data_IF_512895984257
#
_entry.id   IF_512895984257
#
_cell.length_a   1.000
_cell.length_b   1.000
_cell.length_c   1.000
_cell.angle_alpha   90.00
_cell.angle_beta   90.00
_cell.angle_gamma   90.00
#
_symmetry.space_group_name_H-M   'P 1'
#
loop_
_entity.id
_entity.type
_entity.pdbx_description
1 polymer ?
#
# COMPACT_ATOMS: atom_id res chain seq x y z
N UNK A 1 10.76 14.29 4.31
CA UNK A 1 9.59 13.41 3.60
C UNK A 1 9.67 12.30 3.72
N UNK A 2 9.31 11.12 4.71
CA UNK A 2 9.43 10.03 5.02
C UNK A 2 8.91 9.14 4.55
N UNK A 3 7.48 9.48 3.91
CA UNK A 3 6.54 8.57 2.88
C UNK A 3 7.06 8.88 1.38
N UNK A 4 6.74 7.58 0.65
CA UNK A 4 6.90 7.16 -0.67
C UNK A 4 5.76 7.39 -1.32
N UNK A 5 5.53 8.23 -2.27
CA UNK A 5 4.31 8.99 -3.09
C UNK A 5 4.21 8.60 -4.47
N UNK A 6 5.66 7.99 -4.88
CA UNK A 6 5.59 7.92 -6.23
C UNK A 6 6.56 6.70 -6.77
N UNK A 7 6.58 6.00 -8.00
CA UNK A 7 7.63 4.94 -8.56
C UNK A 7 8.84 5.74 -8.20
N UNK A 8 9.22 6.75 -8.88
CA UNK A 8 10.50 7.60 -9.16
C UNK A 8 11.13 7.60 -7.97
N UNK A 9 10.30 7.95 -6.87
CA UNK A 9 11.09 7.91 -5.57
C UNK A 9 11.57 6.69 -4.68
N UNK A 10 10.53 5.40 -5.11
CA UNK A 10 11.70 4.11 -4.98
C UNK A 10 12.86 3.90 -5.69
N UNK A 11 12.29 3.99 -7.45
CA UNK A 11 13.78 3.78 -8.34
C UNK A 11 15.12 4.91 -7.98
N UNK A 12 15.12 5.75 -7.41
CA UNK A 12 16.31 6.13 -6.45
C UNK A 12 16.55 5.51 -5.62
N UNK A 13 15.95 4.57 -4.82
CA UNK A 13 16.54 3.66 -3.78
C UNK A 13 16.97 2.22 -4.43
N UNK A 14 17.04 1.70 -5.54
CA UNK A 14 17.14 0.82 -6.19
C UNK A 14 19.52 0.65 -5.77
N UNK A 15 19.72 -0.53 -6.01
CA UNK A 15 18.51 -1.99 -6.27
C UNK A 15 17.99 -2.54 -4.81
N UNK A 16 17.01 -3.47 -4.99
CA UNK A 16 16.30 -4.05 -3.45
C UNK A 16 16.35 -5.16 -3.69
N UNK A 17 16.90 -5.84 -2.19
CA UNK A 17 16.38 -7.46 -1.50
C UNK A 17 14.70 -7.05 -1.62
N UNK A 18 13.53 -8.01 -1.62
CA UNK A 18 12.83 -8.26 -1.30
C UNK A 18 12.32 -8.85 -0.10
N UNK A 19 11.42 -8.80 1.05
CA UNK A 19 11.51 -10.16 2.55
C UNK A 19 10.33 -9.68 1.72
N UNK A 20 9.72 -11.69 1.58
CA UNK A 20 8.33 -11.71 1.44
C UNK A 20 8.02 -11.79 -0.26
N UNK A 21 8.12 -13.58 -0.45
CA UNK A 21 7.85 -14.03 -1.61
C UNK A 21 6.48 -14.32 -2.03
N UNK A 22 5.23 -13.22 -1.59
CA UNK A 22 4.30 -13.22 -2.09
C UNK A 22 3.42 -12.29 -3.01
N UNK A 23 2.31 -12.16 -3.36
CA UNK A 23 1.63 -10.83 -3.97
C UNK A 23 1.77 -9.60 -4.26
N UNK A 24 2.48 -9.21 -2.45
CA UNK A 24 3.14 -8.13 -2.18
C UNK A 24 4.44 -7.90 -2.67
N UNK A 25 5.34 -8.86 -2.81
CA UNK A 25 6.72 -8.64 -3.23
C UNK A 25 6.50 -8.88 -4.54
N UNK A 26 5.99 -9.96 -5.08
CA UNK A 26 5.45 -9.66 -6.58
C UNK A 26 5.07 -8.59 -7.73
N UNK A 27 4.16 -7.91 -6.82
CA UNK A 27 3.73 -7.04 -7.02
C UNK A 27 5.04 -5.47 -7.39
N UNK A 28 5.73 -5.33 -6.21
CA UNK A 28 6.76 -4.36 -6.07
C UNK A 28 7.65 -4.84 -6.73
N UNK A 29 8.18 -6.20 -7.34
CA UNK A 29 9.43 -6.46 -8.03
C UNK A 29 8.81 -5.92 -9.70
N UNK A 30 7.23 -5.91 -9.80
CA UNK A 30 7.10 -5.58 -10.70
C UNK A 30 6.73 -4.34 -11.75
N UNK A 31 6.62 -3.24 -10.40
CA UNK A 31 6.57 -2.04 -10.62
C UNK A 31 7.85 -1.53 -11.64
N UNK A 32 7.46 -0.62 -12.69
CA UNK A 32 7.98 -0.11 -13.71
C UNK A 32 9.54 0.81 -13.18
N UNK A 33 10.72 0.24 -13.39
CA UNK A 33 11.77 0.36 -13.32
C UNK A 33 12.93 0.18 -11.89
N UNK A 34 11.46 -0.71 -11.15
CA UNK A 34 12.70 -0.89 -10.32
C UNK A 34 13.29 -2.37 -9.96
N UNK A 35 13.99 -2.57 -9.76
CA UNK A 35 15.49 -3.24 -9.87
C UNK A 35 15.27 -4.11 -8.45
N UNK A 36 15.34 -5.51 -8.51
CA UNK A 36 15.10 -6.44 -7.88
C UNK A 36 16.37 -7.57 -7.90
N UNK A 37 17.03 -7.53 -7.22
CA UNK A 37 18.10 -8.33 -6.57
C UNK A 37 18.50 -9.79 -6.07
N UNK A 38 17.38 -9.68 -5.62
CA UNK A 38 16.94 -11.35 -4.57
C UNK A 38 15.72 -11.01 -3.54
N UNK A 39 15.41 -12.50 -3.58
CA UNK A 39 13.88 -12.01 -2.27
C UNK A 39 14.68 -13.60 -1.26
N UNK A 40 13.62 -12.70 -0.21
CA UNK A 40 14.18 -13.51 1.44
C UNK A 40 12.56 -14.09 1.38
N UNK A 41 12.49 -14.74 1.91
CA UNK A 41 11.20 -15.51 2.61
C UNK A 41 11.37 -16.15 4.24
N UNK A 42 10.61 -16.53 5.14
CA UNK A 42 10.73 -17.41 6.35
C UNK A 42 9.99 -18.60 6.35
N UNK A 43 9.08 -18.77 4.89
CA UNK A 43 8.62 -19.87 4.83
C UNK A 43 9.47 -20.72 4.24
N UNK A 44 9.84 -22.37 5.29
CA UNK A 44 10.70 -23.47 4.82
C UNK A 44 10.25 -23.63 3.19
N UNK A 45 8.60 -23.77 3.10
CA UNK A 45 8.25 -24.53 1.84
C UNK A 45 8.69 -23.52 0.68
N UNK A 46 9.15 -22.07 0.81
CA UNK A 46 9.44 -21.32 -0.29
C UNK A 46 10.78 -21.24 -0.60
N UNK A 47 11.69 -21.68 0.53
CA UNK A 47 13.07 -21.43 0.77
C UNK A 47 13.88 -22.12 -0.58
N UNK A 48 15.02 -21.78 -1.31
CA UNK A 48 15.70 -22.97 -2.34
C UNK A 48 14.12 -22.72 -3.09
N UNK A 49 13.49 -22.27 -3.34
CA UNK A 49 12.62 -22.38 -4.51
C UNK A 49 12.79 -21.07 -5.70
N UNK A 50 12.50 -21.28 -7.12
CA UNK A 50 12.47 -19.96 -7.36
C UNK A 50 11.42 -19.19 -7.56
N UNK A 51 11.10 -17.78 -7.62
CA UNK A 51 10.51 -16.94 -7.26
C UNK A 51 10.77 -15.40 -8.40
N UNK A 52 10.19 -15.58 -9.27
CA UNK A 52 10.50 -14.57 -10.66
C UNK A 52 12.29 -14.48 -10.73
N UNK A 53 12.78 -15.46 -11.03
CA UNK A 53 13.89 -16.00 -11.73
C UNK A 53 15.00 -15.93 -10.63
N UNK A 54 14.45 -15.72 -9.18
CA UNK A 54 15.85 -15.60 -7.66
C UNK A 54 15.33 -16.67 -7.20
N UNK A 55 16.77 -17.48 -6.71
CA UNK A 55 16.49 -18.71 -5.55
C UNK A 55 15.67 -18.00 -4.31
N UNK A 56 14.62 -18.46 -3.25
CA UNK A 56 14.30 -17.74 -2.88
C UNK A 56 15.88 -18.00 -1.25
N UNK A 57 16.00 -16.98 -0.68
CA UNK A 57 17.02 -17.25 0.36
C UNK A 57 16.41 -17.38 1.98
N UNK A 58 17.35 -18.03 2.52
CA UNK A 58 16.63 -18.30 4.03
C UNK A 58 17.17 -17.13 4.99
N UNK A 59 18.16 -16.53 4.53
CA UNK A 59 18.27 -15.41 5.68
C UNK A 59 18.84 -14.03 4.57
N UNK A 60 18.26 -12.73 5.59
CA UNK A 60 18.79 -11.77 4.60
C UNK A 60 20.29 -11.62 4.91
N UNK A 61 20.92 -11.64 5.93
CA UNK A 61 22.30 -11.47 6.14
C UNK A 61 22.99 -12.04 5.50
N UNK A 62 23.24 -13.29 4.76
CA UNK A 62 23.48 -14.33 4.04
C UNK A 62 23.76 -13.70 2.62
N UNK A 63 22.24 -13.38 2.02
CA UNK A 63 21.77 -12.45 0.81
C UNK A 63 22.54 -11.21 0.77
N UNK A 64 22.88 -10.57 1.71
CA UNK A 64 23.09 -8.95 1.38
C UNK A 64 24.74 -9.52 0.96
N UNK A 65 25.70 -10.24 1.76
CA UNK A 65 26.82 -10.49 1.40
C UNK A 65 27.27 -11.12 -0.20
N UNK A 66 25.93 -11.54 -0.73
CA UNK A 66 26.10 -12.31 -1.56
C UNK A 66 25.69 -11.22 -3.02
N UNK A 67 24.87 -10.60 -2.26
CA UNK A 67 24.20 -9.09 -3.57
C UNK A 67 24.17 -7.59 -3.00
N UNK A 68 26.12 -7.43 -2.58
CA UNK A 68 26.52 -6.37 -1.74
C UNK A 68 26.29 -4.70 -2.42
N UNK A 69 25.66 -4.89 -3.71
CA UNK A 69 25.46 -3.65 -4.72
C UNK A 69 23.89 -3.28 -4.21
N UNK A 70 23.04 -4.09 -3.51
CA UNK A 70 21.26 -3.74 -2.82
C UNK A 70 21.88 -2.27 -1.74
N UNK A 71 21.08 -1.81 -2.36
CA UNK A 71 21.36 -0.79 -1.55
C UNK A 71 19.84 -0.07 -0.39
N UNK A 72 18.64 -1.08 -1.00
CA UNK A 72 17.57 -1.23 -0.28
C UNK A 72 16.90 -2.04 0.25
N UNK A 73 16.19 -2.34 1.52
CA UNK A 73 15.56 -3.74 1.71
C UNK A 73 13.94 -3.06 1.89
N UNK A 74 13.03 -4.17 0.78
CA UNK A 74 11.43 -3.38 0.87
C UNK A 74 11.03 -4.77 1.71
N UNK A 75 10.41 -4.46 2.49
CA UNK A 75 9.64 -5.38 3.71
C UNK A 75 8.01 -5.37 2.97
N UNK A 76 7.04 -7.07 2.34
CA UNK A 76 6.33 -7.28 1.74
C UNK A 76 5.77 -7.95 2.24
N UNK A 77 5.94 -8.18 3.62
CA UNK A 77 5.11 -8.82 4.67
C UNK A 77 3.59 -8.84 4.80
N UNK A 78 2.75 -10.17 5.33
CA UNK A 78 1.32 -9.84 5.47
C UNK A 78 1.18 -9.40 6.68
N UNK A 79 -0.03 -8.92 7.19
CA UNK A 79 -0.42 -7.95 8.59
C UNK A 79 -0.37 -8.73 9.30
N UNK A 80 0.01 -8.43 10.41
CA UNK A 80 0.07 -9.44 12.02
C UNK A 80 1.73 -10.10 11.80
N UNK A 81 2.74 -9.30 10.89
CA UNK A 81 3.89 -9.97 11.06
C UNK A 81 5.00 -9.50 10.98
N UNK A 82 4.51 -8.31 12.30
CA UNK A 82 5.14 -6.74 12.77
C UNK A 82 6.40 -7.10 13.58
N UNK A 83 6.62 -8.02 14.17
CA UNK A 83 7.84 -8.78 14.97
C UNK A 83 8.73 -9.00 13.83
N UNK A 84 8.20 -9.85 12.69
CA UNK A 84 9.47 -10.30 11.85
C UNK A 84 10.11 -9.32 11.09
N UNK A 85 8.71 -8.15 10.75
CA UNK A 85 9.40 -7.07 9.75
C UNK A 85 10.07 -6.05 10.76
N UNK A 86 10.03 -5.98 12.29
CA UNK A 86 11.07 -5.36 12.64
C UNK A 86 12.42 -5.91 12.87
N UNK A 87 11.91 -7.09 12.85
CA UNK A 87 13.96 -7.78 12.72
C UNK A 87 14.53 -7.60 11.35
N UNK A 88 14.02 -7.44 9.96
CA UNK A 88 14.31 -7.58 9.26
C UNK A 88 14.80 -6.03 8.91
N UNK A 89 14.31 -5.34 9.39
CA UNK A 89 14.28 -3.54 9.44
C UNK A 89 15.94 -3.12 10.38
N UNK A 90 16.06 -4.04 11.30
CA UNK A 90 17.11 -3.70 12.28
C UNK A 90 17.97 -4.74 11.66
N UNK A 91 18.03 -5.57 11.13
CA UNK A 91 18.96 -6.28 9.89
C UNK A 91 19.67 -5.29 8.96
N UNK A 92 18.79 -4.88 8.28
CA UNK A 92 18.93 -3.98 7.49
C UNK A 92 19.57 -2.72 7.74
N UNK A 93 19.06 -1.88 8.49
CA UNK A 93 20.47 -0.73 9.14
C UNK A 93 21.12 -0.78 9.56
N UNK A 94 21.49 -1.66 10.22
CA UNK A 94 23.12 -2.93 10.93
C UNK A 94 23.89 -2.70 9.66
N UNK A 95 23.58 -3.42 8.45
CA UNK A 95 23.82 -3.36 7.65
C UNK A 95 24.09 -2.25 6.62
N UNK A 96 23.71 -1.16 6.93
CA UNK A 96 23.83 -0.11 6.12
C UNK A 96 23.34 0.32 4.80
N UNK A 97 21.97 -0.56 4.67
CA UNK A 97 20.90 -1.04 3.51
C UNK A 97 19.34 0.05 4.16
N UNK A 98 19.13 1.08 3.33
CA UNK A 98 17.73 1.93 3.21
C UNK A 98 16.67 1.21 3.84
N UNK A 99 15.76 1.06 4.28
CA UNK A 99 14.47 0.24 4.42
C UNK A 99 13.34 0.54 3.98
N UNK A 100 12.25 0.37 3.13
CA UNK A 100 11.51 0.16 2.62
C UNK A 100 9.93 -0.70 3.29
N UNK A 101 9.29 0.06 3.82
CA UNK A 101 8.20 -0.84 4.28
C UNK A 101 6.54 -0.30 4.15
N UNK A 102 5.73 -1.11 4.34
CA UNK A 102 4.05 -0.41 4.40
C UNK A 102 3.51 -0.51 5.97
N UNK A 103 4.32 -0.75 6.71
CA UNK A 103 4.00 -1.15 8.52
C UNK A 103 4.20 -0.23 9.09
N UNK A 104 3.33 0.72 9.35
CA UNK A 104 3.17 1.55 10.48
C UNK A 104 3.98 1.66 11.44
N UNK A 105 4.03 0.43 12.17
CA UNK A 105 5.34 -0.26 13.22
C UNK A 105 6.84 -0.01 13.09
N UNK A 106 7.21 0.56 11.32
CA UNK A 106 8.48 0.26 11.44
C UNK A 106 8.74 2.04 11.26
N UNK A 107 7.10 3.47 11.17
CA UNK A 107 8.07 3.99 10.60
C UNK A 107 8.74 5.59 11.48
N UNK A 108 9.03 6.06 11.10
CA UNK A 108 9.37 7.33 12.39
C UNK A 108 9.20 8.11 13.26
N UNK A 109 7.58 7.90 12.76
CA UNK A 109 6.58 8.42 13.87
C UNK A 109 6.35 7.77 15.00
N UNK A 110 5.90 6.35 14.65
CA UNK A 110 5.77 5.28 15.68
C UNK A 110 6.93 4.90 16.04
N UNK A 111 7.90 4.59 15.40
CA UNK A 111 9.09 3.82 16.10
C UNK A 111 10.39 4.68 16.30
N UNK A 112 10.67 6.00 17.52
CA UNK A 112 11.36 6.45 17.44
C UNK A 112 13.03 6.06 17.97
N UNK A 113 13.16 4.80 18.43
CA UNK A 113 14.25 3.88 18.47
C UNK A 113 14.70 3.49 17.52
N UNK A 114 14.26 3.11 16.37
CA UNK A 114 14.26 3.02 15.08
C UNK A 114 14.91 3.99 14.59
N UNK A 115 13.95 4.88 14.67
CA UNK A 115 14.49 6.20 14.00
C UNK A 115 15.70 7.00 13.95
N UNK A 116 16.10 6.84 15.47
CA UNK A 116 17.29 7.17 16.06
C UNK A 116 18.39 5.97 15.15
N UNK A 117 18.42 4.95 15.32
CA UNK A 117 19.52 3.92 14.96
C UNK A 117 19.78 4.07 13.12
N UNK A 118 18.22 4.00 12.25
CA UNK A 118 18.78 4.93 11.40
C UNK A 118 19.63 5.84 10.83
N UNK A 119 19.54 6.99 11.58
CA UNK A 119 20.03 7.73 11.02
C UNK A 119 21.43 8.02 11.77
N UNK A 120 21.66 6.96 13.04
CA UNK A 120 23.34 6.98 12.80
C UNK A 120 24.07 5.64 12.13
N UNK A 121 23.18 4.91 11.67
CA UNK A 121 23.50 4.27 10.48
C UNK A 121 23.74 5.05 9.17
N UNK A 122 23.42 6.16 8.82
CA UNK A 122 23.19 7.02 8.17
C UNK A 122 22.69 6.59 6.74
N UNK A 123 21.38 5.75 7.58
CA UNK A 123 20.14 5.06 6.34
C UNK A 123 18.75 5.69 6.45
N UNK A 124 17.96 5.26 5.32
CA UNK A 124 16.62 6.21 5.59
C UNK A 124 15.48 4.28 5.49
N UNK A 125 14.70 4.99 6.20
CA UNK A 125 13.20 4.17 6.45
C UNK A 125 12.47 5.23 6.08
N UNK A 126 11.75 4.71 4.78
CA UNK A 126 10.92 5.04 3.81
C UNK A 126 9.81 3.93 4.17
N UNK A 127 8.37 4.93 4.27
CA UNK A 127 7.25 4.04 4.32
C UNK A 127 6.33 4.32 2.73
N UNK A 128 5.86 3.44 1.91
CA UNK A 128 5.00 3.16 1.07
C UNK A 128 3.64 3.06 1.63
N UNK A 129 3.21 4.60 1.81
CA UNK A 129 1.59 4.82 1.72
C UNK A 129 1.90 5.04 3.17
N UNK A 130 1.03 5.93 4.10
CA UNK A 130 -0.03 6.96 3.59
C UNK A 130 -0.04 8.15 3.99
N UNK A 131 -0.87 9.14 2.64
CA UNK A 131 -0.61 10.21 3.12
C UNK A 131 -1.49 10.58 3.97
N UNK A 132 -1.46 10.34 5.55
CA UNK A 132 -2.60 10.46 6.59
C UNK A 132 -2.01 11.83 6.72
N UNK A 133 -0.96 12.48 6.92
CA UNK A 133 -0.19 13.49 6.78
C UNK A 133 -1.22 14.50 6.15
N UNK A 134 -1.15 14.60 4.81
CA UNK A 134 -1.98 14.91 4.17
C UNK A 134 -3.12 15.42 4.07
N UNK A 135 -3.79 13.94 4.77
CA UNK A 135 -5.05 14.11 5.43
C UNK A 135 -5.11 14.97 5.98
N UNK A 136 -4.81 14.40 7.41
CA UNK A 136 -4.59 15.77 8.18
C UNK A 136 -4.59 17.03 8.05
N UNK A 137 -3.95 17.11 7.42
CA UNK A 137 -3.39 18.99 6.57
C UNK A 137 -4.63 19.22 5.79
N UNK A 138 -5.42 18.57 5.25
CA UNK A 138 -6.61 18.94 4.17
C UNK A 138 -7.77 19.41 5.32
N UNK A 139 -7.52 18.37 6.56
CA UNK A 139 -8.27 18.48 7.44
C UNK A 139 -8.50 19.59 9.01
N UNK A 140 -7.03 20.37 8.92
CA UNK A 140 -6.75 21.05 9.28
C UNK A 140 -6.53 20.34 11.24
N UNK A 141 -6.13 18.87 10.82
CA UNK A 141 -5.69 18.47 12.08
C UNK A 141 -4.53 18.51 12.50
N UNK A 142 -3.74 19.41 13.66
CA UNK A 142 -2.33 19.60 13.97
C UNK A 142 -1.75 17.80 14.11
N UNK A 143 -0.72 17.69 13.81
CA UNK A 143 -0.15 15.94 13.81
C UNK A 143 0.40 15.69 14.92
N UNK A 144 0.13 16.34 16.22
CA UNK A 144 -0.13 15.70 17.62
C UNK A 144 -1.20 14.82 17.79
N UNK A 145 -2.12 15.29 17.16
CA UNK A 145 -3.69 14.55 17.06
C UNK A 145 -4.16 13.66 15.83
N UNK A 146 -2.57 13.06 15.12
CA UNK A 146 -2.82 12.38 14.24
C UNK A 146 -3.47 10.90 14.25
N UNK A 147 -2.96 10.68 15.97
CA UNK A 147 -3.69 9.01 16.89
C UNK A 147 -5.25 9.49 17.27
N UNK A 148 -6.11 10.02 17.31
CA UNK A 148 -7.04 10.69 17.37
C UNK A 148 -7.99 9.92 16.40
N UNK A 149 -9.30 9.51 16.42
CA UNK A 149 -10.03 9.25 15.43
C UNK A 149 -10.07 10.16 14.75
N UNK A 150 -10.25 10.46 13.25
CA UNK A 150 -10.39 11.41 12.54
C UNK A 150 -11.80 11.78 12.63
N UNK A 151 -11.54 13.29 12.75
CA UNK A 151 -13.52 14.12 12.75
C UNK A 151 -14.15 13.74 11.65
N UNK A 152 -15.74 13.54 12.41
CA UNK A 152 -16.26 13.69 10.97
C UNK A 152 -16.74 14.75 9.96
N UNK A 153 -16.52 14.30 8.88
CA UNK A 153 -16.15 15.57 7.77
C UNK A 153 -17.38 15.43 7.13
N UNK A 154 -18.18 16.86 6.99
CA UNK A 154 -19.21 17.20 6.22
C UNK A 154 -18.67 17.84 4.85
N UNK A 155 -19.12 17.27 3.97
CA UNK A 155 -18.41 17.13 2.72
C UNK A 155 -19.14 16.54 1.52
N UNK A 156 -19.73 17.02 0.38
CA UNK A 156 -20.33 16.30 -0.78
C UNK A 156 -19.74 17.03 -1.65
N UNK A 157 -18.83 15.69 -1.76
CA UNK A 157 -18.06 15.64 -3.99
C UNK A 157 -19.37 16.24 -4.69
N UNK A 158 -18.30 17.15 -5.47
CA UNK A 158 -18.87 17.64 -6.93
C UNK A 158 -18.53 16.71 -7.89
N UNK A 159 -17.94 15.93 -7.98
CA UNK A 159 -17.46 14.70 -9.16
C UNK A 159 -18.46 13.68 -9.07
N UNK A 160 -18.12 13.42 -9.90
CA UNK A 160 -19.20 11.69 -10.09
C UNK A 160 -18.39 10.49 -9.67
N UNK A 161 -18.65 9.60 -8.43
CA UNK A 161 -18.14 9.20 -7.58
C UNK A 161 -18.68 7.56 -8.40
N UNK A 162 -17.48 7.03 -8.41
CA UNK A 162 -17.73 5.47 -8.89
C UNK A 162 -16.83 4.85 -7.65
N UNK A 163 -17.11 3.77 -7.02
CA UNK A 163 -16.63 2.60 -6.27
C UNK A 163 -16.38 1.46 -7.25
N UNK A 164 -15.56 0.62 -6.93
CA UNK A 164 -14.75 -0.58 -7.78
C UNK A 164 -14.36 -1.66 -6.80
N UNK A 165 -15.41 -2.13 -6.60
CA UNK A 165 -15.65 -2.88 -5.45
C UNK A 165 -15.43 -4.83 -5.78
N UNK A 166 -15.34 -5.27 -5.23
CA UNK A 166 -15.56 -7.33 -5.40
C UNK A 166 -15.59 -8.33 -4.41
N UNK A 167 -16.03 -9.00 -5.38
CA UNK A 167 -16.53 -10.40 -4.55
C UNK A 167 -15.59 -11.03 -4.12
N UNK A 168 -14.24 -11.29 -3.85
CA UNK A 168 -13.08 -11.91 -3.38
C UNK A 168 -12.01 -10.88 -3.30
N UNK A 169 -10.73 -10.96 -2.79
CA UNK A 169 -9.40 -10.63 -3.16
C UNK A 169 -8.98 -10.92 -4.81
N UNK A 170 -8.22 -10.12 -5.18
CA UNK A 170 -7.38 -10.05 -6.49
C UNK A 170 -8.56 -10.97 -7.73
N UNK A 171 -9.67 -10.43 -7.34
CA UNK A 171 -11.01 -10.23 -8.39
C UNK A 171 -10.69 -9.59 -9.38
N UNK A 172 -9.80 -8.48 -9.65
CA UNK A 172 -9.69 -7.53 -10.44
C UNK A 172 -9.68 -5.99 -9.59
N UNK A 173 -9.98 -5.81 -9.00
CA UNK A 173 -10.50 -4.06 -8.47
C UNK A 173 -8.95 -3.04 -9.17
N UNK A 174 -8.46 -3.35 -8.99
CA UNK A 174 -7.27 -2.30 -9.14
C UNK A 174 -6.75 -1.90 -10.36
N UNK A 175 -6.90 -3.21 -10.99
CA UNK A 175 -6.73 -3.16 -12.74
C UNK A 175 -7.91 -2.55 -13.46
N UNK A 176 -9.40 -2.84 -12.70
CA UNK A 176 -10.80 -2.34 -13.01
C UNK A 176 -10.58 -0.68 -13.06
N UNK A 177 -10.21 -0.10 -12.10
CA UNK A 177 -10.44 1.25 -10.97
C UNK A 177 -9.38 2.25 -12.01
N UNK A 178 -8.47 1.62 -12.24
CA UNK A 178 -7.08 2.30 -13.47
C UNK A 178 -7.61 2.46 -14.29
N UNK A 179 -7.93 1.45 -15.30
CA UNK A 179 -8.52 1.60 -16.48
C UNK A 179 -9.56 2.08 -17.19
N UNK A 180 -10.77 2.13 -16.11
CA UNK A 180 -11.62 2.91 -16.36
C UNK A 180 -11.04 4.43 -15.99
N UNK A 181 -10.04 4.64 -15.12
CA UNK A 181 -9.61 5.99 -15.17
C UNK A 181 -8.69 6.49 -16.37
N UNK A 182 -7.84 5.49 -16.66
CA UNK A 182 -7.42 5.52 -18.04
C UNK A 182 -8.50 5.86 -19.04
N UNK A 183 -9.63 5.42 -19.39
CA UNK A 183 -10.59 5.06 -20.29
C UNK A 183 -11.59 6.71 -20.53
N UNK A 184 -11.80 6.81 -19.08
CA UNK A 184 -12.40 8.60 -19.06
C UNK A 184 -11.48 9.62 -19.63
N UNK A 185 -10.32 9.71 -19.03
CA UNK A 185 -9.10 10.58 -19.79
C UNK A 185 -9.43 10.18 -21.39
N UNK A 186 -9.16 9.28 -21.56
CA UNK A 186 -9.14 8.84 -23.21
C UNK A 186 -10.14 9.66 -24.31
N UNK A 187 -11.59 9.52 -23.30
CA UNK A 187 -12.80 10.48 -23.91
C UNK A 187 -12.94 11.79 -22.98
N UNK A 188 -12.00 12.57 -22.64
CA UNK A 188 -11.68 13.58 -22.99
C UNK A 188 -12.19 14.22 -21.38
N UNK A 189 -12.65 13.24 -20.38
CA UNK A 189 -12.97 13.93 -19.02
C UNK A 189 -11.58 13.98 -18.41
N UNK A 190 -11.86 14.87 -16.87
CA UNK A 190 -10.59 14.61 -16.27
C UNK A 190 -10.84 13.67 -14.90
N UNK A 191 -10.05 12.62 -14.95
CA UNK A 191 -10.46 11.59 -14.34
C UNK A 191 -9.30 11.60 -12.93
N UNK A 192 -10.16 11.52 -11.73
CA UNK A 192 -9.39 11.18 -10.94
C UNK A 192 -9.22 9.70 -10.54
N UNK A 193 -8.23 8.88 -9.59
CA UNK A 193 -7.92 7.79 -9.14
C UNK A 193 -7.58 7.61 -8.21
N UNK A 194 -8.56 7.15 -6.54
CA UNK A 194 -7.92 6.65 -5.90
C UNK A 194 -7.35 5.31 -5.43
N UNK A 195 -6.38 4.95 -5.35
CA UNK A 195 -5.95 3.49 -4.48
C UNK A 195 -6.45 3.62 -3.27
N UNK A 196 -6.09 2.19 -2.77
CA UNK A 196 -6.67 1.86 -1.23
C UNK A 196 -5.59 0.92 -0.60
N UNK A 197 -4.53 0.74 -1.31
CA UNK A 197 -3.62 -0.59 -1.37
C UNK A 197 -2.06 0.07 -0.93
N UNK A 198 -1.31 0.10 -0.80
CA UNK A 198 0.22 0.43 -0.62
C UNK A 198 0.68 0.51 -1.92
N UNK A 199 0.47 -0.95 -2.83
CA UNK A 199 0.89 -0.34 -4.51
C UNK A 199 0.54 -0.02 -5.86
N UNK A 200 -0.54 0.87 -5.36
CA UNK A 200 -1.50 2.04 -5.90
C UNK A 200 -0.69 3.06 -6.44
N UNK A 201 0.66 3.05 -6.33
CA UNK A 201 1.61 4.32 -6.63
C UNK A 201 1.76 4.46 -8.17
N UNK A 202 1.57 3.37 -9.10
CA UNK A 202 1.33 3.85 -10.37
C UNK A 202 0.25 4.99 -11.17
N UNK A 203 0.58 5.21 -11.89
CA UNK A 203 -0.42 5.91 -12.98
C UNK A 203 -1.37 4.82 -13.53
N UNK A 204 -2.22 5.45 -13.99
CA UNK A 204 -2.95 6.81 -13.61
C UNK A 204 -3.58 6.61 -11.82
N UNK A 205 -3.10 6.65 -10.94
CA UNK A 205 -3.48 6.76 -9.65
C UNK A 205 -2.60 7.94 -9.03
N UNK A 206 -3.87 8.75 -8.67
CA UNK A 206 -3.38 10.48 -8.28
C UNK A 206 -3.75 10.44 -6.50
N UNK A 207 -4.21 9.57 -6.13
CA UNK A 207 -4.11 9.36 -4.84
C UNK A 207 -4.45 7.96 -4.10
N UNK A 208 -3.40 7.74 -3.31
CA UNK A 208 -3.22 6.12 -2.67
C UNK A 208 -3.41 6.24 -1.26
N UNK A 209 -3.57 5.19 -0.75
CA UNK A 209 -3.09 5.27 1.17
C UNK A 209 -3.57 3.62 1.20
N UNK A 210 -2.74 2.53 2.03
CA UNK A 210 -2.95 1.34 2.67
C UNK A 210 -4.33 1.27 3.94
N UNK A 211 -5.70 1.38 3.13
CA UNK A 211 -6.57 1.04 3.70
C UNK A 211 -6.77 -0.09 4.79
N UNK A 212 -6.26 -0.94 5.31
CA UNK A 212 -5.58 -1.72 5.91
C UNK A 212 -4.52 -1.45 7.19
N UNK A 213 -4.05 -0.28 6.98
CA UNK A 213 -3.72 0.49 8.27
C UNK A 213 -4.36 1.16 9.04
N UNK A 214 -5.48 1.91 8.69
CA UNK A 214 -6.35 2.43 9.10
C UNK A 214 -7.52 1.68 10.27
N UNK A 215 -8.16 2.15 10.98
CA UNK A 215 -9.05 1.75 11.71
C UNK A 215 -10.00 1.70 10.82
N UNK A 216 -11.36 0.58 10.94
CA UNK A 216 -12.40 0.52 9.75
C UNK A 216 -13.64 1.67 10.05
N UNK A 217 -13.27 2.46 11.34
CA UNK A 217 -13.92 4.08 11.68
C UNK A 217 -13.29 5.24 11.08
N UNK A 218 -11.62 5.34 10.98
CA UNK A 218 -10.95 6.64 10.08
C UNK A 218 -11.03 6.30 8.87
N UNK A 219 -11.41 5.06 7.55
CA UNK A 219 -11.71 4.84 6.26
C UNK A 219 -12.69 6.11 5.84
N UNK A 220 -13.82 5.89 6.39
CA UNK A 220 -14.63 6.75 5.39
C UNK A 220 -14.01 8.20 5.61
N UNK A 221 -13.42 8.72 6.27
CA UNK A 221 -13.10 10.29 6.81
C UNK A 221 -11.90 10.50 5.72
N UNK A 222 -11.15 9.45 5.64
CA UNK A 222 -9.97 9.05 4.87
C UNK A 222 -9.99 8.88 3.44
N UNK A 223 -11.21 8.43 2.60
CA UNK A 223 -11.58 8.74 1.79
C UNK A 223 -12.49 9.83 1.22
N UNK A 224 -13.15 10.72 2.48
CA UNK A 224 -14.04 11.60 2.13
C UNK A 224 -12.86 12.84 1.82
N UNK A 225 -11.85 12.39 2.64
CA UNK A 225 -10.55 13.62 2.54
C UNK A 225 -9.41 13.39 0.85
N UNK A 226 -9.57 12.30 0.52
CA UNK A 226 -8.82 11.88 -0.48
C UNK A 226 -9.44 12.77 -1.61
N UNK A 227 -10.80 12.43 -1.77
CA UNK A 227 -11.66 12.82 -2.83
C UNK A 227 -11.78 14.45 -2.74
N UNK A 228 -11.64 15.08 -1.57
CA UNK A 228 -11.69 16.46 -1.37
C UNK A 228 -10.36 17.15 -1.74
N UNK A 229 -9.53 16.61 -1.31
CA UNK A 229 -8.16 16.76 -2.03
C UNK A 229 -7.82 17.16 -3.37
N UNK A 230 -8.32 15.38 -4.12
CA UNK A 230 -8.71 15.89 -5.54
C UNK A 230 -9.20 16.85 -6.34
N UNK A 231 -10.07 16.68 -5.78
CA UNK A 231 -11.12 18.21 -6.54
C UNK A 231 -10.43 19.42 -6.25
N UNK A 232 -10.09 19.94 -5.14
CA UNK A 232 -9.07 21.14 -4.77
C UNK A 232 -8.03 21.16 -5.76
N UNK A 233 -7.47 19.46 -5.63
CA UNK A 233 -5.92 19.67 -7.23
C UNK A 233 -6.39 19.68 -8.47
N UNK A 234 -6.80 18.97 -8.87
CA UNK A 234 -7.00 18.61 -10.06
C UNK A 234 -8.57 18.79 -10.49
N UNK A 235 -9.62 19.25 -9.54
CA UNK A 235 -10.93 19.95 -10.57
C UNK A 235 -11.49 17.97 -10.92
N UNK A 236 -11.71 17.12 -10.96
CA UNK A 236 -11.73 16.01 -11.62
C UNK A 236 -13.62 15.98 -12.43
N UNK A 237 -14.09 15.88 -13.18
CA UNK A 237 -15.19 14.90 -13.82
C UNK A 237 -15.67 14.45 -12.68
N UNK A 238 -15.05 12.94 -12.86
CA UNK A 238 -15.32 11.68 -12.04
C UNK A 238 -13.97 11.27 -11.21
N UNK A 239 -14.53 10.71 -10.76
CA UNK A 239 -13.23 9.71 -9.23
C UNK A 239 -13.65 8.64 -9.43
N UNK A 240 -12.85 7.46 -9.33
CA UNK A 240 -12.53 6.14 -9.48
C UNK A 240 -11.92 5.85 -8.29
N UNK A 241 -12.49 5.12 -7.15
CA UNK A 241 -11.87 4.44 -5.54
C UNK A 241 -12.35 3.00 -6.19
N UNK A 242 -10.63 2.47 -5.60
CA UNK A 242 -10.49 1.01 -5.61
C UNK A 242 -10.86 0.64 -3.97
N UNK A 243 -12.39 -0.41 -4.09
CA UNK A 243 -12.39 -1.36 -2.53
C UNK A 243 -11.11 -2.29 -2.19
N UNK A 244 -11.02 -2.46 -1.03
CA UNK A 244 -10.10 -3.67 -0.32
C UNK A 244 -10.83 -4.52 -0.34
N UNK A 245 -10.12 -5.52 -0.15
CA UNK A 245 -10.78 -7.42 0.48
C UNK A 245 -11.67 -7.01 -0.52
N UNK A 246 -12.79 -7.50 0.43
CA UNK A 246 -14.13 -8.72 -0.09
C UNK A 246 -15.07 -7.43 0.22
N UNK A 247 -16.11 -7.52 -0.45
CA UNK A 247 -17.70 -7.44 -0.25
C UNK A 247 -18.76 -8.65 0.57
N UNK A 248 -17.99 -9.72 0.19
CA UNK A 248 -19.14 -10.66 0.27
C UNK A 248 -18.30 -11.96 0.95
N UNK A 249 -17.19 -12.24 0.79
CA UNK A 249 -16.04 -13.56 0.97
C UNK A 249 -16.29 -13.37 2.69
N UNK A 250 -16.76 -14.99 2.64
CA UNK A 250 -16.86 -15.53 4.28
C UNK A 250 -15.51 -16.05 4.68
N UNK A 251 -14.94 -16.03 5.85
CA UNK A 251 -13.82 -16.90 6.57
C UNK A 251 -12.44 -16.24 5.63
N UNK A 252 -12.48 -14.91 5.57
CA UNK A 252 -10.63 -13.87 5.34
C UNK A 252 -10.36 -13.80 6.27
N UNK A 253 -9.50 -14.11 6.75
CA UNK A 253 -8.58 -13.52 8.10
C UNK A 253 -8.70 -11.70 8.45
N UNK A 254 -8.78 -11.14 6.73
CA UNK A 254 -9.00 -9.70 6.81
C UNK A 254 -10.31 -8.76 7.10
N UNK A 255 -10.88 -7.78 7.32
CA UNK A 255 -11.29 -7.37 7.92
C UNK A 255 -12.25 -7.16 6.93
N UNK A 256 -13.37 -8.09 6.92
CA UNK A 256 -14.87 -7.35 5.19
C UNK A 256 -14.94 -6.32 5.54
N UNK A 257 -14.94 -5.22 6.50
CA UNK A 257 -15.25 -4.35 7.23
C UNK A 257 -14.90 -2.71 5.98
N UNK A 258 -13.39 -3.01 5.48
CA UNK A 258 -12.74 -2.52 4.57
C UNK A 258 -13.45 -1.51 3.51
N UNK A 259 -13.47 -2.79 2.45
CA UNK A 259 -14.77 -2.24 1.04
C UNK A 259 -15.68 -1.36 2.05
N UNK A 260 -16.53 -2.16 2.77
CA UNK A 260 -17.77 -1.62 3.39
C UNK A 260 -17.99 0.00 3.41
N UNK A 261 -16.74 0.14 4.48
CA UNK A 261 -15.94 1.61 5.42
C UNK A 261 -15.62 2.58 3.96
N UNK A 262 -15.26 1.76 3.12
CA UNK A 262 -15.01 2.39 2.02
C UNK A 262 -15.76 3.00 0.78
N UNK A 263 -16.84 2.16 1.38
CA UNK A 263 -17.89 2.69 0.06
C UNK A 263 -19.02 3.66 1.17
N UNK A 264 -19.26 3.74 2.50
CA UNK A 264 -19.56 4.58 3.40
C UNK A 264 -19.31 5.91 3.18
N UNK A 265 -17.68 5.86 2.98
CA UNK A 265 -16.77 7.09 2.53
C UNK A 265 -17.24 8.03 1.48
N UNK A 266 -16.95 6.77 0.24
CA UNK A 266 -17.54 7.44 -0.84
C UNK A 266 -18.47 8.02 -1.31
N UNK A 267 -19.85 7.56 -0.70
CA UNK A 267 -21.05 7.85 -1.15
C UNK A 267 -21.33 7.86 -2.71
N UNK A 268 -20.64 6.45 -3.27
CA UNK A 268 -20.78 6.43 -4.69
C UNK A 268 -21.93 6.77 -5.68
N UNK A 269 -21.61 7.53 -6.83
CA UNK A 269 -23.01 7.76 -7.28
C UNK A 269 -23.08 5.95 -8.49
N UNK A 270 -22.14 5.48 -8.64
CA UNK A 270 -22.30 4.00 -8.98
C UNK A 270 -21.09 3.07 -8.71
N UNK A 271 -21.66 1.70 -8.50
CA UNK A 271 -20.58 0.56 -8.04
C UNK A 271 -20.39 -0.09 -9.08
N UNK A 272 -19.39 -0.84 -9.10
CA UNK A 272 -18.97 -1.92 -10.39
C UNK A 272 -18.13 -2.74 -9.35
N UNK A 273 -19.00 -3.93 -9.84
CA UNK A 273 -18.20 -4.97 -8.50
C UNK A 273 -17.54 -6.15 -9.63
N UNK A 274 -16.46 -6.69 -9.19
CA UNK A 274 -15.45 -7.37 -10.19
C UNK A 274 -16.06 -8.59 -9.52
N UNK A 275 -16.05 -9.75 -10.49
CA UNK A 275 -16.04 -11.03 -9.85
C UNK A 275 -15.42 -12.25 -10.88
N UNK A 276 -14.73 -13.26 -9.65
CA UNK A 276 -13.62 -13.94 -10.10
C UNK A 276 -14.28 -15.31 -10.07
N UNK A 277 -15.31 -16.36 -11.12
CA UNK A 277 -16.22 -17.16 -10.13
C UNK A 277 -15.66 -18.37 -10.20
N UNK A 278 -13.79 -18.71 -10.75
CA UNK A 278 -13.30 -19.56 -10.22
C UNK A 278 -12.28 -19.52 -9.27
N UNK A 279 -12.37 -18.85 -8.38
CA UNK A 279 -11.32 -18.35 -7.19
C UNK A 279 -11.53 -19.76 -6.34
N UNK A 280 -10.28 -19.62 -5.94
CA UNK A 280 -10.86 -21.20 -5.41
C UNK A 280 -11.09 -20.43 -3.84
N UNK A 281 -12.02 -20.32 -3.08
CA UNK A 281 -12.59 -20.02 -1.38
C UNK A 281 -11.00 -20.74 -0.65
N UNK A 282 -10.32 -19.52 -0.32
CA UNK A 282 -8.81 -19.65 0.42
C UNK A 282 -9.93 -20.38 1.76
N UNK A 283 -10.07 -21.74 2.05
CA UNK A 283 -9.92 -22.49 3.12
C UNK A 283 -9.86 -21.67 4.52
N UNK A 284 -10.33 -21.56 5.61
CA UNK A 284 -9.59 -20.91 6.86
C UNK A 284 -8.37 -21.74 7.02
N UNK A 285 -7.62 -20.98 7.04
CA UNK A 285 -6.17 -21.27 7.66
C UNK A 285 -6.60 -21.55 9.36
N UNK A 286 -6.53 -23.06 9.79
CA UNK A 286 -6.94 -23.34 10.46
C UNK A 286 -5.86 -23.20 11.89
#
# INVERSE_FOLDING_TARGET
>A
MYSISSVEELQNLNPYIVIGCGGGGEKFSNLEGIETVGFVDDDPDKQGTNFMGFEVASSLIDLMDEVPEAKSIVIMLPIGAEGAALKYAVQAIDAGKNVVSSFRSLSIEDNISLAKFANQNGVAIKEISPRLDMINNIFGIAPEKSTEILPKISYTPKASIVFCGGTSQECGKRTTTRNLGLAATKRGLVSGVISTDEMGLEKPTDFNFRAGSLSAMDIPSAILGSIKYLEEEKHPDIIFIEGQSSLTEDGNPHPRGLSAAILIGAHPDAVIVGHRPNHPFREPRG
#
